data_IF_007603374121
#
_entry.id   IF_007603374121
#
_cell.length_a   1.000
_cell.length_b   1.000
_cell.length_c   1.000
_cell.angle_alpha   90.00
_cell.angle_beta   90.00
_cell.angle_gamma   90.00
#
_symmetry.space_group_name_H-M   'P 1'
#
loop_
_entity.id
_entity.type
_entity.pdbx_description
1 polymer ?
#
# COMPACT_ATOMS: atom_id res chain seq x y z
N UNK A 1 2.42 -3.93 6.12
CA UNK A 1 3.14 -3.16 6.80
C UNK A 1 3.76 -1.98 6.36
N UNK A 2 4.21 -1.15 7.14
CA UNK A 2 5.14 0.14 6.27
C UNK A 2 6.32 -0.68 5.40
N UNK A 3 7.01 -0.45 4.58
CA UNK A 3 8.22 -0.63 4.26
C UNK A 3 9.39 -0.14 5.00
N UNK A 4 10.60 -0.30 5.54
CA UNK A 4 11.37 0.32 6.05
C UNK A 4 12.06 1.66 5.66
N UNK A 5 11.23 1.95 4.55
CA UNK A 5 12.41 3.33 3.58
C UNK A 5 13.36 2.55 2.63
N UNK A 6 14.35 3.58 2.56
CA UNK A 6 15.58 3.80 1.89
C UNK A 6 16.42 3.42 3.15
N UNK A 7 17.58 1.64 3.37
CA UNK A 7 17.94 1.70 4.93
C UNK A 7 19.55 2.39 4.43
N UNK A 8 20.10 3.07 4.49
CA UNK A 8 21.25 4.30 4.80
C UNK A 8 21.74 4.09 6.05
N UNK A 9 22.98 3.40 6.46
CA UNK A 9 22.99 3.43 7.91
C UNK A 9 22.39 2.40 8.93
N UNK A 10 23.10 2.63 10.09
CA UNK A 10 22.21 1.54 11.74
C UNK A 10 21.01 2.30 11.88
N UNK A 11 20.37 1.51 11.93
CA UNK A 11 18.73 1.96 12.47
C UNK A 11 18.77 2.68 13.49
N UNK A 12 19.76 2.19 14.48
CA UNK A 12 20.10 2.77 15.74
C UNK A 12 21.39 3.28 16.40
N UNK A 13 21.52 4.20 16.30
CA UNK A 13 22.96 4.79 16.76
C UNK A 13 22.83 5.07 18.43
N UNK A 14 23.99 4.80 19.22
CA UNK A 14 24.25 5.40 20.80
C UNK A 14 24.50 6.84 20.40
N UNK A 15 24.00 7.14 21.89
CA UNK A 15 23.89 9.00 22.02
C UNK A 15 24.83 8.87 23.45
N UNK A 16 25.70 9.77 23.88
CA UNK A 16 26.68 10.14 25.06
C UNK A 16 25.62 9.65 26.34
N UNK A 17 23.96 9.95 25.93
CA UNK A 17 23.35 9.54 27.51
C UNK A 17 22.75 8.26 27.22
N UNK A 18 23.02 7.46 28.91
CA UNK A 18 22.92 6.41 28.92
C UNK A 18 21.63 5.61 28.54
N UNK A 19 20.80 4.86 28.22
CA UNK A 19 20.32 4.37 27.32
C UNK A 19 18.93 5.11 26.34
N UNK A 20 19.71 6.35 25.46
CA UNK A 20 19.19 7.07 24.65
C UNK A 20 19.68 6.33 23.34
N UNK A 21 19.13 6.39 22.62
CA UNK A 21 19.49 6.00 21.18
C UNK A 21 18.45 6.97 20.23
N UNK A 22 19.61 7.18 19.07
CA UNK A 22 19.15 8.11 17.69
C UNK A 22 18.54 7.01 17.02
N UNK A 23 17.05 6.59 16.83
CA UNK A 23 16.37 5.92 15.83
C UNK A 23 16.63 6.90 14.09
N UNK A 24 17.03 6.07 13.40
CA UNK A 24 16.90 6.44 11.86
C UNK A 24 16.05 5.94 11.36
N UNK A 25 15.36 4.74 11.37
CA UNK A 25 14.29 3.83 11.43
C UNK A 25 13.98 2.69 12.56
N UNK A 26 12.50 2.76 12.23
CA UNK A 26 12.33 1.75 13.18
C UNK A 26 12.05 0.17 12.46
N UNK A 27 13.37 -0.37 13.02
CA UNK A 27 13.67 -1.41 12.80
C UNK A 27 13.19 -2.36 14.10
N UNK A 28 12.04 -3.12 14.43
CA UNK A 28 11.54 -3.80 15.24
C UNK A 28 13.13 -4.75 15.88
N UNK A 29 13.24 -5.68 15.11
CA UNK A 29 14.52 -7.01 15.38
C UNK A 29 15.46 -6.03 16.19
N UNK A 30 15.91 -4.79 15.94
CA UNK A 30 17.32 -4.30 16.04
C UNK A 30 16.57 -3.37 17.21
N UNK A 31 15.33 -2.75 17.50
CA UNK A 31 14.82 -2.27 18.95
C UNK A 31 14.64 -3.33 19.89
N UNK A 32 14.31 -4.49 19.57
CA UNK A 32 14.20 -5.81 20.49
C UNK A 32 15.69 -6.15 21.23
N UNK A 33 16.71 -6.45 20.36
CA UNK A 33 18.11 -6.14 20.58
C UNK A 33 18.63 -5.74 21.79
N UNK A 34 18.38 -4.04 21.55
CA UNK A 34 18.93 -2.91 22.30
C UNK A 34 17.93 -3.14 23.52
N UNK A 35 17.05 -3.34 23.59
CA UNK A 35 15.98 -3.57 24.75
C UNK A 35 15.92 -4.67 25.27
N UNK A 36 16.96 -5.86 25.11
CA UNK A 36 16.99 -6.95 25.61
C UNK A 36 16.00 -7.95 25.66
N UNK A 37 15.28 -7.71 24.93
CA UNK A 37 13.31 -8.61 24.23
C UNK A 37 13.78 -9.86 23.28
N UNK A 38 13.24 -10.55 23.37
CA UNK A 38 13.42 -11.28 22.38
C UNK A 38 12.57 -10.91 20.61
N UNK A 39 13.15 -11.61 19.91
CA UNK A 39 12.97 -10.76 18.44
C UNK A 39 11.56 -11.17 17.86
N UNK A 40 10.84 -11.36 18.81
CA UNK A 40 9.51 -11.43 17.98
C UNK A 40 8.68 -11.01 19.34
N UNK A 41 9.28 -10.02 20.07
CA UNK A 41 8.24 -9.48 21.17
C UNK A 41 7.73 -8.37 20.96
N UNK A 42 8.07 -7.28 19.79
CA UNK A 42 7.47 -6.42 19.22
C UNK A 42 6.22 -6.70 17.71
N UNK A 43 5.82 -6.12 18.39
CA UNK A 43 4.19 -6.45 17.59
C UNK A 43 4.12 -5.59 16.20
N UNK A 44 4.72 -5.60 15.04
CA UNK A 44 4.84 -4.98 13.83
C UNK A 44 3.14 -4.12 13.60
N UNK A 45 2.38 -4.12 14.86
CA UNK A 45 0.98 -3.32 14.63
C UNK A 45 0.82 -1.43 14.77
N UNK A 46 0.30 -1.44 13.96
CA UNK A 46 -0.07 0.02 13.98
C UNK A 46 -1.25 0.14 15.16
N UNK A 47 -1.23 0.87 16.28
CA UNK A 47 -1.78 1.28 17.36
C UNK A 47 -2.46 2.29 17.37
N UNK A 48 -3.98 2.01 17.01
CA UNK A 48 -4.81 3.36 16.75
C UNK A 48 -5.37 3.32 17.90
N UNK A 49 -5.33 4.59 18.04
CA UNK A 49 -6.37 5.13 19.65
C UNK A 49 -7.84 5.00 19.26
N UNK A 50 -8.53 4.75 20.42
CA UNK A 50 -10.20 4.84 20.26
C UNK A 50 -10.42 5.91 19.80
N UNK A 51 -11.65 5.89 18.96
CA UNK A 51 -12.10 7.05 18.55
C UNK A 51 -12.86 7.73 19.75
N UNK A 52 -13.25 7.17 21.11
CA UNK A 52 -13.73 7.64 21.98
C UNK A 52 -12.65 8.69 22.94
N UNK A 53 -11.63 8.42 22.56
CA UNK A 53 -10.42 9.06 23.32
C UNK A 53 -10.47 10.52 23.25
N UNK A 54 -10.08 11.37 24.43
CA UNK A 54 -10.27 13.02 24.14
C UNK A 54 -8.62 12.91 24.06
N UNK A 55 -7.66 12.28 24.16
CA UNK A 55 -6.34 12.47 23.25
C UNK A 55 -6.45 12.50 21.52
N UNK A 56 -5.55 13.08 20.92
CA UNK A 56 -5.66 12.99 19.57
C UNK A 56 -6.70 13.26 18.55
N UNK A 57 -7.10 13.60 17.10
CA UNK A 57 -7.63 13.26 16.43
C UNK A 57 -8.85 12.30 16.33
N UNK A 58 -10.31 12.71 15.92
CA UNK A 58 -11.25 11.06 15.78
C UNK A 58 -10.58 10.37 14.60
N UNK A 59 -10.41 8.93 14.29
CA UNK A 59 -9.81 8.38 13.45
C UNK A 59 -11.23 7.05 13.15
N UNK A 60 -11.68 6.92 12.02
CA UNK A 60 -12.32 5.67 11.34
C UNK A 60 -12.01 4.80 12.21
N UNK A 61 -11.87 3.81 12.61
CA UNK A 61 -11.77 2.38 12.98
C UNK A 61 -11.77 1.22 11.49
N UNK A 62 -12.82 2.09 10.46
CA UNK A 62 -12.75 1.22 9.37
C UNK A 62 -11.51 1.40 8.44
N UNK A 63 -10.72 0.35 8.71
CA UNK A 63 -9.47 0.16 7.96
C UNK A 63 -9.77 0.21 6.43
N UNK A 64 -10.66 0.22 6.06
CA UNK A 64 -10.67 -0.58 4.32
C UNK A 64 -12.10 0.27 3.99
N UNK A 65 -12.75 1.04 4.00
CA UNK A 65 -13.68 1.55 3.29
C UNK A 65 -13.94 1.02 2.06
N UNK A 66 -14.65 0.38 1.73
CA UNK A 66 -14.53 -0.25 0.22
C UNK A 66 -14.60 0.93 -1.20
N UNK A 67 -13.47 1.14 -1.15
CA UNK A 67 -13.46 2.21 -2.13
C UNK A 67 -13.51 1.96 -3.52
N UNK A 68 -14.24 1.04 -3.68
CA UNK A 68 -14.55 0.27 -5.00
C UNK A 68 -16.18 -0.40 -4.98
N UNK A 69 -16.96 0.42 -4.91
CA UNK A 69 -18.33 0.03 -4.89
C UNK A 69 -18.41 -1.31 -6.52
N UNK A 70 -19.52 -2.01 -5.91
CA UNK A 70 -18.88 -3.24 -7.12
C UNK A 70 -19.76 -2.36 -8.51
N UNK A 71 -20.04 -1.55 -8.63
CA UNK A 71 -20.61 -0.76 -9.82
C UNK A 71 -19.23 0.00 -10.76
N UNK A 72 -18.41 0.29 -9.96
CA UNK A 72 -16.91 0.30 -10.53
C UNK A 72 -16.27 -0.83 -11.08
N UNK A 73 -16.44 -2.24 -11.12
CA UNK A 73 -15.89 -3.19 -11.62
C UNK A 73 -17.11 -3.32 -12.94
N UNK A 74 -18.21 -3.27 -13.11
CA UNK A 74 -19.12 -2.89 -14.33
C UNK A 74 -18.56 -2.35 -15.23
N UNK A 75 -18.43 -0.84 -14.89
CA UNK A 75 -17.98 -0.15 -15.42
C UNK A 75 -16.47 0.27 -16.15
N UNK A 76 -15.58 -0.72 -15.72
CA UNK A 76 -14.37 -1.07 -16.25
C UNK A 76 -14.77 -2.39 -17.20
N UNK A 77 -15.38 -3.36 -16.95
CA UNK A 77 -15.98 -4.54 -17.89
C UNK A 77 -16.55 -4.07 -19.22
N UNK A 78 -17.35 -3.10 -18.99
CA UNK A 78 -18.06 -2.27 -19.96
C UNK A 78 -16.91 -1.67 -21.25
N UNK A 79 -16.07 -0.95 -20.83
CA UNK A 79 -14.91 0.16 -21.28
C UNK A 79 -13.76 -1.65 -21.60
N UNK A 80 -13.68 -2.66 -20.98
CA UNK A 80 -12.69 -3.41 -22.45
C UNK A 80 -13.52 -3.94 -23.16
N UNK A 81 -14.57 -4.44 -22.81
CA UNK A 81 -15.42 -5.05 -23.92
C UNK A 81 -15.81 -4.05 -25.02
N UNK A 82 -16.03 -2.54 -24.80
CA UNK A 82 -16.14 -1.76 -25.78
C UNK A 82 -14.80 -1.16 -26.39
N UNK A 83 -13.66 -1.21 -26.05
CA UNK A 83 -12.28 -0.95 -26.78
C UNK A 83 -12.36 -2.64 -27.67
N UNK A 84 -12.62 -3.45 -27.32
CA UNK A 84 -12.43 -5.02 -27.52
C UNK A 84 -13.15 -4.94 -29.43
N UNK A 85 -14.92 -4.22 -28.87
CA UNK A 85 -14.99 -4.29 -30.07
C UNK A 85 -14.78 -3.26 -31.00
N UNK A 86 -14.70 -1.96 -30.51
CA UNK A 86 -14.17 -1.44 -31.70
C UNK A 86 -12.90 -1.66 -32.23
N UNK A 87 -11.94 -2.23 -32.04
CA UNK A 87 -10.93 -3.07 -32.72
C UNK A 87 -11.37 -4.18 -33.81
N UNK A 88 -11.94 -4.94 -33.08
CA UNK A 88 -12.41 -5.86 -33.63
C UNK A 88 -13.24 -5.29 -35.03
N UNK A 89 -14.07 -4.59 -34.85
CA UNK A 89 -14.80 -3.15 -36.07
C UNK A 89 -14.01 -2.77 -37.18
N UNK A 90 -12.50 -2.00 -36.47
CA UNK A 90 -11.73 -1.39 -37.26
C UNK A 90 -11.18 -2.50 -37.96
N UNK A 91 -10.11 -3.73 -37.41
CA UNK A 91 -9.86 -4.64 -38.24
C UNK A 91 -10.74 -5.67 -39.15
N UNK A 92 -12.15 -5.65 -39.44
CA UNK A 92 -12.86 -6.26 -40.27
C UNK A 92 -13.05 -5.09 -41.08
N UNK A 93 -13.46 -3.88 -40.76
CA UNK A 93 -13.73 -2.72 -42.32
C UNK A 93 -12.18 -2.76 -43.04
N UNK A 94 -11.06 -3.18 -42.05
CA UNK A 94 -9.82 -2.49 -43.11
C UNK A 94 -9.31 -4.30 -44.24
N UNK A 95 -9.74 -5.33 -43.19
CA UNK A 95 -10.03 -6.63 -43.76
C UNK A 95 -10.60 -6.38 -45.01
N UNK A 96 -12.55 -6.31 -44.70
CA UNK A 96 -12.81 -5.73 -46.12
C UNK A 96 -12.57 -5.21 -46.96
N UNK A 97 -12.10 -3.90 -46.64
CA UNK A 97 -11.29 -2.85 -48.10
C UNK A 97 -10.40 -3.32 -48.74
N UNK A 98 -9.29 -4.22 -47.92
CA UNK A 98 -8.45 -5.01 -48.68
C UNK A 98 -8.70 -5.50 -49.24
N UNK A 99 -9.93 -6.50 -49.34
CA UNK A 99 -10.05 -7.36 -50.14
C UNK A 99 -10.69 -7.16 -51.45
N UNK A 100 -11.84 -6.02 -51.32
CA UNK A 100 -12.30 -5.21 -52.69
C UNK A 100 -11.51 -4.51 -53.44
N UNK A 101 -10.55 -4.21 -52.84
CA UNK A 101 -9.40 -2.72 -53.63
C UNK A 101 -8.45 -4.14 -54.24
N UNK A 102 -8.50 -4.90 -54.18
CA UNK A 102 -7.69 -6.58 -55.17
C UNK A 102 -8.36 -6.87 -55.48
#
# INVERSE_FOLDING_TARGET
PASSGLALGPALAETPQPQVWLATRLDLPAIAARLGLPANALAGHVLRLDPASPLGYTRDLDLLPNTLPPSRHLGYAVQWFAMALAVLAIAAVLHWRRRRGR
#
